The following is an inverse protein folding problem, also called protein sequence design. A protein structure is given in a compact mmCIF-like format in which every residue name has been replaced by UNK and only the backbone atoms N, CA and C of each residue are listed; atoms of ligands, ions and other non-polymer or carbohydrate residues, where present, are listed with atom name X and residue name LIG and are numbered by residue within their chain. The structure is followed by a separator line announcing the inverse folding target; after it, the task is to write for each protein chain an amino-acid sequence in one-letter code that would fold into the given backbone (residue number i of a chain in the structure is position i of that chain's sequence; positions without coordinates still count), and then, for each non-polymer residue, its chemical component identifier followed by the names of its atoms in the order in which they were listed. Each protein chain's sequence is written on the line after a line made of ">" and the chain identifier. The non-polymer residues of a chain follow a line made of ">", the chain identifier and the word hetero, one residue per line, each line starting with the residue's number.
data_IF_431957731871
#
_entry.id   IF_431957731871
#
_cell.length_a   1.000
_cell.length_b   1.000
_cell.length_c   1.000
_cell.angle_alpha   90.00
_cell.angle_beta   90.00
_cell.angle_gamma   90.00
#
_symmetry.space_group_name_H-M   'P 1'
#
loop_
_entity.id
_entity.type
_entity.pdbx_description
1 polymer ?
#
# COMPACT_ATOMS: atom_id res chain seq x y z
N UNK A 1 11.21 9.01 1.86
CA UNK A 1 10.39 8.17 0.84
C UNK A 1 10.13 8.95 -0.48
N UNK A 2 9.56 9.91 -0.35
CA UNK A 2 9.21 10.67 -1.87
C UNK A 2 11.05 10.76 -2.95
N UNK A 3 11.97 10.81 -1.84
CA UNK A 3 13.24 10.81 -2.93
C UNK A 3 13.99 9.17 -3.45
N UNK A 4 13.51 7.93 -2.83
CA UNK A 4 13.34 7.11 -3.24
C UNK A 4 12.48 6.54 -4.18
N UNK A 5 11.24 6.85 -4.28
CA UNK A 5 10.12 7.01 -5.26
C UNK A 5 10.85 7.54 -6.57
N UNK A 6 10.87 9.06 -6.55
CA UNK A 6 10.99 9.59 -7.57
C UNK A 6 12.66 9.40 -8.40
N UNK A 7 14.07 9.03 -7.22
CA UNK A 7 14.99 8.92 -7.43
C UNK A 7 14.74 7.39 -8.90
N UNK A 8 14.24 6.35 -8.11
CA UNK A 8 13.63 4.98 -8.81
C UNK A 8 13.18 5.26 -10.11
N UNK A 9 11.90 5.82 -10.14
CA UNK A 9 11.54 6.19 -11.31
C UNK A 9 12.19 6.76 -12.18
N UNK A 10 13.16 7.87 -12.13
CA UNK A 10 13.97 8.39 -13.32
C UNK A 10 15.00 7.48 -13.43
N UNK A 11 15.57 6.32 -13.00
CA UNK A 11 16.48 5.20 -13.72
C UNK A 11 15.68 4.42 -14.27
N UNK A 12 14.19 4.23 -14.66
CA UNK A 12 13.42 2.97 -14.88
C UNK A 12 14.03 2.84 -16.08
N UNK A 13 13.55 4.28 -17.09
CA UNK A 13 14.16 4.07 -18.43
C UNK A 13 15.49 3.95 -18.99
N UNK A 14 16.06 4.35 -17.74
CA UNK A 14 17.86 4.09 -18.56
C UNK A 14 18.70 3.30 -17.69
N UNK A 15 18.09 2.28 -17.13
CA UNK A 15 18.57 1.20 -16.68
C UNK A 15 17.57 -0.46 -16.51
N UNK A 16 18.68 -1.04 -16.11
CA UNK A 16 17.87 -2.24 -16.13
C UNK A 16 17.40 -2.38 -14.42
N UNK A 17 16.01 -3.17 -13.94
CA UNK A 17 15.57 -3.06 -13.03
C UNK A 17 16.26 -3.82 -11.75
N UNK A 18 16.75 -4.65 -12.29
CA UNK A 18 17.56 -5.73 -11.07
C UNK A 18 18.57 -4.67 -10.20
N UNK A 19 19.30 -3.64 -10.66
CA UNK A 19 20.57 -2.52 -10.91
C UNK A 19 19.56 -1.90 -9.59
N UNK A 20 18.41 -1.19 -10.25
CA UNK A 20 17.74 -0.35 -9.64
C UNK A 20 17.15 -1.05 -8.15
N UNK A 21 16.62 -2.08 -8.47
CA UNK A 21 16.40 -2.59 -6.86
C UNK A 21 17.69 -2.75 -6.09
N UNK A 22 18.60 -3.16 -6.02
CA UNK A 22 19.72 -3.28 -5.76
C UNK A 22 20.52 -2.18 -5.36
N UNK A 23 20.39 -1.17 -5.96
CA UNK A 23 20.81 0.29 -5.73
C UNK A 23 20.07 0.85 -4.20
N UNK A 24 18.21 0.95 -4.36
CA UNK A 24 17.60 1.16 -3.40
C UNK A 24 17.59 0.41 -2.10
N UNK A 25 18.01 -1.11 -2.30
CA UNK A 25 18.02 -1.57 -1.14
C UNK A 25 19.49 -1.26 -0.31
N UNK A 26 20.63 -1.26 -1.17
CA UNK A 26 21.86 -0.68 -1.01
C UNK A 26 21.76 0.90 -0.05
N UNK A 27 21.15 1.52 -0.64
CA UNK A 27 21.04 2.83 -0.22
C UNK A 27 20.38 2.64 1.58
N UNK A 28 19.47 1.92 1.61
CA UNK A 28 18.76 1.73 2.95
C UNK A 28 19.76 1.14 3.74
N UNK A 29 20.41 -0.05 3.52
CA UNK A 29 21.13 -0.91 4.11
C UNK A 29 22.48 0.55 4.64
N UNK A 30 22.83 1.17 3.47
CA UNK A 30 24.04 2.26 4.24
C UNK A 30 23.33 3.03 5.06
N UNK A 31 22.36 3.92 4.76
CA UNK A 31 21.51 4.64 5.61
C UNK A 31 21.40 4.01 7.20
N UNK A 32 21.10 2.37 7.58
CA UNK A 32 20.82 1.59 8.74
C UNK A 32 22.71 1.53 9.58
N UNK A 33 23.25 0.89 8.60
CA UNK A 33 24.48 0.60 8.75
C UNK A 33 25.04 2.34 9.14
N UNK A 34 24.98 3.06 8.68
CA UNK A 34 25.82 4.47 9.46
C UNK A 34 25.22 4.87 10.28
N UNK A 35 24.39 4.35 10.68
CA UNK A 35 23.22 4.81 12.08
C UNK A 35 23.79 4.21 13.05
N UNK A 36 24.11 2.70 13.32
CA UNK A 36 24.40 2.39 13.91
C UNK A 36 25.88 2.53 14.21
N UNK A 37 26.54 2.50 13.03
CA UNK A 37 27.85 2.88 13.45
C UNK A 37 28.56 4.24 14.10
N UNK A 38 27.71 4.90 13.85
CA UNK A 38 27.81 6.19 14.29
C UNK A 38 27.21 6.43 15.68
N UNK A 39 25.67 6.64 15.28
CA UNK A 39 25.12 6.85 16.49
C UNK A 39 24.67 6.13 17.70
N UNK A 40 24.45 4.55 17.43
CA UNK A 40 24.12 3.70 18.23
C UNK A 40 24.73 3.28 19.39
N UNK A 41 24.29 3.14 20.70
CA UNK A 41 25.34 2.78 21.76
C UNK A 41 25.56 1.28 21.33
N UNK A 42 26.26 1.01 22.31
CA UNK A 42 27.60 -0.43 22.34
C UNK A 42 25.92 -1.43 21.98
N UNK A 43 25.99 -2.28 21.37
CA UNK A 43 24.29 -3.09 21.16
C UNK A 43 24.83 -4.41 20.21
N UNK A 44 24.47 -5.69 20.88
CA UNK A 44 25.01 -6.86 20.49
C UNK A 44 24.57 -7.32 18.61
N UNK A 45 25.53 -7.68 18.16
CA UNK A 45 25.59 -7.98 16.19
C UNK A 45 24.50 -8.65 15.97
N UNK A 46 23.27 -9.33 17.16
CA UNK A 46 22.12 -10.33 16.52
C UNK A 46 21.17 -8.73 16.44
N UNK A 47 20.97 -7.15 17.14
CA UNK A 47 20.07 -6.99 16.93
C UNK A 47 20.14 -5.46 15.58
N UNK A 48 19.40 -5.61 15.01
CA UNK A 48 18.58 -4.62 14.24
C UNK A 48 18.66 -3.27 15.14
N UNK A 49 19.42 -1.89 15.18
CA UNK A 49 19.03 -0.83 15.45
C UNK A 49 18.72 0.20 14.57
N UNK A 50 17.60 0.66 15.14
CA UNK A 50 16.84 1.86 14.38
C UNK A 50 16.60 2.82 15.00
N UNK A 51 16.86 4.25 14.35
CA UNK A 51 16.28 5.28 15.14
C UNK A 51 14.84 5.42 14.83
N UNK A 52 13.99 5.93 15.79
CA UNK A 52 12.38 6.14 15.53
C UNK A 52 11.90 6.91 13.94
N UNK A 53 12.76 7.82 14.03
CA UNK A 53 12.52 7.99 12.63
C UNK A 53 12.28 7.30 11.05
N UNK A 54 13.34 6.44 11.38
CA UNK A 54 13.88 5.05 10.22
C UNK A 54 13.12 4.07 10.48
N UNK A 55 12.32 3.55 11.30
CA UNK A 55 12.01 2.49 11.83
C UNK A 55 10.66 2.01 10.91
N UNK A 56 10.22 2.60 10.05
CA UNK A 56 9.03 2.67 8.62
C UNK A 56 9.94 2.24 7.20
N UNK A 57 11.49 2.97 7.36
CA UNK A 57 12.18 3.01 6.28
C UNK A 57 12.23 1.68 5.07
N UNK A 58 13.02 0.56 6.56
CA UNK A 58 12.75 -0.83 5.47
C UNK A 58 11.50 -0.79 4.61
N UNK A 59 10.15 -1.01 5.79
CA UNK A 59 9.16 -1.41 5.32
C UNK A 59 8.70 -0.82 4.00
N UNK A 60 8.83 0.54 3.73
CA UNK A 60 8.51 1.23 2.70
C UNK A 60 9.30 0.85 1.68
N UNK A 61 10.67 0.93 1.75
CA UNK A 61 11.73 0.43 0.96
C UNK A 61 11.21 -1.03 0.17
N UNK A 62 10.90 -1.87 1.10
CA UNK A 62 10.28 -3.07 0.84
C UNK A 62 9.05 -3.12 -0.15
N UNK A 63 8.05 -2.11 -0.04
CA UNK A 63 6.98 -1.77 -0.45
C UNK A 63 7.14 -0.86 -2.26
N UNK A 64 8.14 -0.37 -1.63
CA UNK A 64 8.82 0.34 -3.34
C UNK A 64 9.41 -0.49 -4.31
N UNK A 65 9.80 -2.06 -3.92
CA UNK A 65 10.53 -2.74 -4.46
C UNK A 65 9.67 -3.64 -5.17
N UNK A 66 8.25 -3.65 -4.39
CA UNK A 66 7.06 -4.57 -4.68
C UNK A 66 5.77 -3.88 -5.33
N UNK A 67 6.28 -2.56 -5.74
CA UNK A 67 5.18 -1.54 -6.54
C UNK A 67 5.06 -1.96 -8.30
N UNK A 68 4.39 -1.60 -8.95
CA UNK A 68 4.65 -1.55 -10.32
C UNK A 68 5.30 -1.05 -11.15
N UNK A 69 6.09 -0.56 -10.70
CA UNK A 69 7.13 0.32 -11.24
C UNK A 69 8.40 -0.87 -11.24
N UNK A 70 8.56 -1.20 -9.88
CA UNK A 70 9.81 -1.74 -10.11
C UNK A 70 9.42 -3.74 -9.87
N UNK A 71 8.47 -4.02 -9.91
CA UNK A 71 8.44 -5.69 -10.10
C UNK A 71 8.69 -6.15 -11.02
N UNK A 72 9.47 -7.27 -11.22
CA UNK A 72 10.18 -7.93 -12.17
C UNK A 72 9.32 -8.22 -13.52
N UNK A 73 7.87 -8.80 -12.89
CA UNK A 73 6.81 -9.61 -13.69
C UNK A 73 6.02 -8.75 -13.98
N UNK A 74 5.74 -7.26 -13.72
CA UNK A 74 4.90 -6.57 -14.54
C UNK A 74 5.03 -5.89 -15.66
N UNK A 75 3.61 -6.11 -16.16
CA UNK A 75 3.46 -5.20 -17.35
C UNK A 75 4.31 -4.06 -18.18
N UNK A 76 4.58 -3.91 -19.39
CA UNK A 76 5.40 -2.16 -19.53
C UNK A 76 4.66 -1.66 -19.70
N UNK A 77 2.95 -1.58 -19.81
CA UNK A 77 2.32 -0.36 -20.06
C UNK A 77 1.87 0.22 -18.70
N UNK A 78 2.34 -0.57 -18.11
CA UNK A 78 1.55 -0.20 -16.16
C UNK A 78 2.63 0.16 -15.98
N UNK A 79 3.93 -0.07 -15.83
CA UNK A 79 5.47 0.47 -15.87
C UNK A 79 5.53 1.70 -16.59
N UNK A 80 5.03 2.16 -17.34
CA UNK A 80 5.12 3.49 -17.93
C UNK A 80 3.94 4.43 -17.35
N UNK A 81 3.56 4.02 -17.16
CA UNK A 81 2.09 4.66 -16.58
C UNK A 81 2.14 5.05 -14.87
N UNK A 82 2.93 4.05 -14.34
CA UNK A 82 3.46 4.36 -12.82
C UNK A 82 4.70 5.37 -13.04
N UNK A 83 5.25 5.13 -14.01
CA UNK A 83 6.78 6.27 -13.97
C UNK A 83 5.82 8.01 -14.22
N UNK A 84 5.35 8.31 -15.30
CA UNK A 84 4.65 9.34 -16.11
C UNK A 84 3.56 9.55 -14.27
N UNK A 85 2.81 8.68 -13.53
CA UNK A 85 2.20 9.24 -12.48
C UNK A 85 3.28 9.67 -11.40
N UNK A 86 4.09 8.87 -11.24
CA UNK A 86 5.09 9.19 -10.30
C UNK A 86 6.02 10.62 -10.47
N UNK A 87 6.52 10.90 -11.73
CA UNK A 87 7.30 12.12 -12.07
C UNK A 87 6.47 13.45 -11.56
N UNK A 88 4.97 13.76 -11.88
CA UNK A 88 4.28 15.00 -10.62
C UNK A 88 4.18 15.11 -9.77
N UNK A 89 3.78 13.68 -8.78
CA UNK A 89 3.39 13.62 -7.82
C UNK A 89 4.05 14.26 -6.43
N UNK A 90 3.15 14.73 -5.80
CA UNK A 90 3.20 15.13 -4.84
C UNK A 90 3.94 14.61 -3.44
N UNK A 91 4.93 15.28 -2.56
CA UNK A 91 5.67 14.23 -1.47
C UNK A 91 4.43 13.84 -0.63
N UNK A 92 3.11 14.29 -0.30
CA UNK A 92 2.06 13.63 0.45
C UNK A 92 1.52 12.45 0.30
N UNK A 93 1.79 12.08 -1.10
CA UNK A 93 1.07 11.15 -1.93
C UNK A 93 1.97 10.09 -2.46
N UNK A 94 3.34 10.19 -1.94
CA UNK A 94 4.49 9.12 -2.21
C UNK A 94 4.22 8.04 -1.12
N UNK A 95 4.06 8.35 0.09
CA UNK A 95 3.83 7.57 1.48
C UNK A 95 2.59 6.76 0.76
N UNK A 96 1.40 7.15 0.37
CA UNK A 96 -0.05 6.56 0.11
C UNK A 96 0.25 5.32 -0.84
N UNK A 97 1.05 5.93 -1.83
CA UNK A 97 1.13 5.33 -3.50
C UNK A 97 1.93 4.12 -3.30
N UNK A 98 3.35 4.18 -2.19
CA UNK A 98 3.96 2.97 -2.02
C UNK A 98 3.51 2.17 -0.78
N UNK A 99 2.78 2.47 -0.05
CA UNK A 99 2.22 1.12 1.02
C UNK A 99 0.81 2.19 1.50
N UNK A 100 -0.04 1.33 0.52
CA UNK A 100 -1.89 1.77 0.64
C UNK A 100 -1.86 1.48 2.10
N UNK A 101 -3.45 2.45 2.69
CA UNK A 101 -3.82 2.03 3.47
C UNK A 101 -5.25 1.07 3.58
N UNK A 102 -4.82 0.14 4.28
CA UNK A 102 -6.00 -0.78 4.60
C UNK A 102 -7.01 -0.19 5.96
N UNK A 103 -8.21 -0.19 5.50
CA UNK A 103 -9.13 0.52 6.65
C UNK A 103 -10.28 -0.63 6.55
N UNK A 104 -10.58 -1.23 8.08
CA UNK A 104 -11.86 -1.71 8.25
C UNK A 104 -12.97 -1.28 7.80
N UNK A 105 -14.12 -1.28 6.98
CA UNK A 105 -15.05 -0.40 7.07
C UNK A 105 -16.62 -0.65 7.66
N UNK A 106 -16.20 -1.94 7.96
CA UNK A 106 -17.27 -2.37 8.18
C UNK A 106 -17.65 -2.47 10.39
N UNK A 107 -16.05 -1.75 10.49
CA UNK A 107 -16.18 -1.36 12.10
C UNK A 107 -16.35 0.03 12.18
N UNK A 108 -16.63 0.84 11.26
CA UNK A 108 -16.72 2.10 11.19
C UNK A 108 -17.62 2.34 12.18
N UNK A 109 -18.76 1.83 11.82
CA UNK A 109 -19.98 1.94 12.65
C UNK A 109 -20.23 1.78 14.02
N UNK A 110 -19.24 0.87 14.78
CA UNK A 110 -19.15 1.01 16.10
C UNK A 110 -18.13 1.57 17.12
N UNK A 111 -17.48 2.79 16.90
CA UNK A 111 -16.69 3.68 17.04
C UNK A 111 -17.28 5.22 17.03
N UNK A 112 -18.76 5.33 17.67
CA UNK A 112 -18.96 6.57 17.48
C UNK A 112 -18.83 7.61 18.51
N UNK A 113 -17.31 7.25 19.10
CA UNK A 113 -17.10 7.93 20.59
C UNK A 113 -15.54 8.27 20.19
N UNK A 114 -15.14 8.43 19.13
CA UNK A 114 -13.58 9.21 18.74
C UNK A 114 -13.57 10.00 17.86
N UNK A 115 -13.67 11.34 17.91
CA UNK A 115 -13.69 12.46 17.04
C UNK A 115 -13.02 13.09 15.90
N UNK A 116 -12.39 11.73 15.99
CA UNK A 116 -11.06 11.17 14.80
C UNK A 116 -11.49 11.02 13.81
N UNK A 117 -11.55 11.93 12.70
CA UNK A 117 -12.68 12.26 11.28
C UNK A 117 -11.18 11.30 10.49
N UNK A 118 -10.35 10.56 11.00
CA UNK A 118 -9.54 9.56 9.92
C UNK A 118 -9.56 8.43 10.84
N UNK A 119 -10.50 7.21 10.17
CA UNK A 119 -10.28 6.09 10.20
C UNK A 119 -9.16 5.34 10.73
N UNK A 120 -8.93 4.87 11.71
CA UNK A 120 -7.50 3.94 11.71
C UNK A 120 -7.26 2.73 10.38
N UNK A 121 -5.99 3.10 10.10
CA UNK A 121 -5.14 1.64 9.27
C UNK A 121 -4.90 0.39 9.89
N UNK A 122 -5.27 -0.66 9.22
CA UNK A 122 -4.54 -1.67 10.10
C UNK A 122 -3.45 -2.32 9.33
N UNK A 123 -2.82 -3.28 9.35
CA UNK A 123 -1.72 -3.63 8.60
C UNK A 123 -1.76 -4.02 7.22
N UNK A 124 -0.94 -4.22 6.43
CA UNK A 124 -1.44 -4.75 5.29
C UNK A 124 -0.81 -6.57 5.15
N UNK A 125 -1.63 -6.99 5.77
CA UNK A 125 -1.18 -8.70 5.49
C UNK A 125 -2.57 -9.83 5.15
N UNK A 126 -2.26 -10.54 4.89
CA UNK A 126 -3.23 -11.14 4.63
C UNK A 126 -4.02 -11.91 5.64
N UNK A 127 -3.69 -11.78 6.74
CA UNK A 127 -4.16 -12.66 8.49
C UNK A 127 -4.89 -11.38 8.80
N UNK A 128 -5.19 -10.10 7.91
CA UNK A 128 -5.88 -8.85 8.79
C UNK A 128 -7.19 -9.10 8.03
N UNK A 129 -7.69 -10.16 7.21
CA UNK A 129 -8.79 -10.04 6.13
C UNK A 129 -9.85 -11.19 6.51
N UNK A 130 -10.56 -10.40 7.29
CA UNK A 130 -11.80 -12.11 7.00
C UNK A 130 -12.54 -12.19 6.33
N UNK A 131 -13.01 -13.48 6.10
CA UNK A 131 -14.54 -13.12 5.20
C UNK A 131 -16.29 -12.62 5.78
N UNK A 132 -16.06 -13.23 6.66
CA UNK A 132 -17.05 -11.85 7.18
C UNK A 132 -16.95 -10.16 7.47
N UNK A 133 -15.63 -9.69 6.97
CA UNK A 133 -15.50 -8.43 6.87
C UNK A 133 -15.57 -7.45 5.35
N UNK A 134 -15.65 -6.14 5.80
CA UNK A 134 -15.64 -5.77 4.23
C UNK A 134 -14.14 -4.59 4.69
N UNK A 135 -13.83 -4.36 3.54
CA UNK A 135 -12.45 -3.22 3.92
C UNK A 135 -11.84 -2.40 2.72
N UNK A 136 -11.45 -1.13 2.83
CA UNK A 136 -11.38 -0.52 2.01
C UNK A 136 -9.44 -0.31 1.69
N UNK A 137 -8.91 -0.50 0.51
CA UNK A 137 -7.90 0.10 0.17
C UNK A 137 -7.60 1.06 -0.84
N UNK A 138 -7.03 1.96 0.12
CA UNK A 138 -6.71 3.24 -0.86
C UNK A 138 -5.06 3.47 -0.72
N UNK A 139 -4.46 3.82 -2.05
CA UNK A 139 -3.36 3.87 -2.59
C UNK A 139 -2.94 5.74 -2.45
N UNK A 140 -3.98 6.68 -2.47
CA UNK A 140 -3.95 7.77 -2.98
C UNK A 140 -4.09 7.86 -4.51
N UNK A 141 -4.33 7.36 -5.26
CA UNK A 141 -4.38 7.30 -6.29
C UNK A 141 -6.04 6.40 -6.80
N UNK A 142 -6.16 5.16 -6.34
CA UNK A 142 -6.65 4.05 -6.62
C UNK A 142 -7.56 3.93 -5.43
N UNK A 143 -8.89 3.34 -5.30
CA UNK A 143 -9.67 2.44 -4.11
C UNK A 143 -9.63 1.33 -4.41
N UNK A 144 -9.97 0.54 -3.91
CA UNK A 144 -10.34 -1.13 -3.44
C UNK A 144 -10.61 -1.03 -2.78
N UNK A 145 -12.22 -1.76 -2.93
CA UNK A 145 -13.33 -2.45 -1.60
C UNK A 145 -13.30 -3.81 -1.77
N UNK A 146 -12.77 -4.52 -0.81
CA UNK A 146 -13.13 -5.98 -0.40
C UNK A 146 -13.98 -6.20 0.01
N UNK A 147 -14.90 -6.96 -0.15
CA UNK A 147 -16.09 -7.49 0.63
C UNK A 147 -15.85 -9.41 0.73
N UNK A 148 -16.15 -9.79 2.16
CA UNK A 148 -15.86 -10.67 2.10
C UNK A 148 -17.45 -11.63 1.75
N UNK A 149 -17.02 -13.00 1.52
CA UNK A 149 -17.99 -14.36 1.28
C UNK A 149 -19.06 -13.58 2.28
N UNK A 150 -18.67 -14.24 3.36
CA UNK A 150 -19.67 -13.86 4.54
C UNK A 150 -20.04 -12.86 5.18
N UNK A 151 -19.89 -11.66 4.94
CA UNK A 151 -19.61 -10.52 5.17
C UNK A 151 -21.46 -10.43 5.26
N UNK A 152 -21.91 -9.72 6.50
CA UNK A 152 -22.95 -9.34 6.70
C UNK A 152 -24.35 -8.54 5.61
N UNK A 153 -25.01 -9.21 5.37
CA UNK A 153 -26.06 -8.53 4.34
C UNK A 153 -26.44 -6.98 4.81
N UNK A 154 -26.95 -6.81 5.97
CA UNK A 154 -27.09 -5.67 6.89
C UNK A 154 -26.38 -4.41 6.16
N UNK A 155 -25.14 -4.87 6.94
CA UNK A 155 -23.49 -4.01 6.70
C UNK A 155 -23.09 -3.57 5.10
N UNK A 156 -23.65 -4.34 4.40
CA UNK A 156 -23.29 -4.13 2.66
C UNK A 156 -24.48 -3.56 2.05
N UNK A 157 -25.98 -3.58 1.93
CA UNK A 157 -26.69 -2.71 1.95
C UNK A 157 -26.70 -1.12 2.41
N UNK A 158 -26.28 -0.96 3.84
CA UNK A 158 -25.88 -0.08 4.88
C UNK A 158 -24.69 0.66 3.66
N UNK A 159 -23.83 0.17 3.50
CA UNK A 159 -22.41 0.84 3.44
C UNK A 159 -22.84 0.77 1.53
N UNK A 160 -23.10 -0.21 0.94
CA UNK A 160 -23.09 -0.45 -0.84
C UNK A 160 -24.32 0.03 -1.14
N UNK A 161 -25.09 0.19 -0.64
CA UNK A 161 -26.51 0.20 -0.98
C UNK A 161 -26.65 -0.90 -1.77
N UNK A 162 -26.49 -2.50 -1.75
CA UNK A 162 -26.66 -3.47 -2.42
C UNK A 162 -26.73 -4.58 -1.83
N UNK A 163 -27.98 -5.52 -2.16
CA UNK A 163 -29.25 -6.53 -1.23
C UNK A 163 -27.98 -7.59 -1.54
N UNK A 164 -26.75 -7.96 -1.91
CA UNK A 164 -25.76 -9.49 -1.80
C UNK A 164 -24.59 -8.86 -2.42
N UNK A 165 -24.01 -10.19 -2.35
CA UNK A 165 -22.21 -9.85 -2.45
C UNK A 165 -22.36 -10.25 -4.32
N UNK A 166 -23.62 -11.75 -4.69
CA UNK A 166 -23.09 -11.67 -5.93
C UNK A 166 -23.70 -10.31 -7.06
N UNK A 167 -24.40 -9.25 -6.21
CA UNK A 167 -24.53 -8.11 -6.71
C UNK A 167 -23.76 -7.30 -7.65
N UNK A 168 -22.26 -7.43 -6.51
CA UNK A 168 -21.44 -6.39 -7.11
C UNK A 168 -20.56 -6.96 -8.14
N UNK A 169 -20.63 -5.82 -9.16
CA UNK A 169 -20.34 -6.37 -10.28
C UNK A 169 -18.51 -5.89 -10.53
N UNK A 170 -17.72 -7.23 -10.69
CA UNK A 170 -16.43 -7.51 -10.72
C UNK A 170 -15.56 -5.94 -10.86
N UNK A 171 -15.95 -4.91 -11.98
CA UNK A 171 -15.18 -4.08 -12.12
C UNK A 171 -16.16 -2.70 -11.73
N UNK A 172 -16.95 -2.44 -10.68
CA UNK A 172 -17.61 -0.98 -10.40
C UNK A 172 -16.66 0.02 -10.48
N UNK A 173 -16.45 0.49 -11.45
CA UNK A 173 -15.58 2.09 -11.58
C UNK A 173 -16.17 3.21 -11.45
N UNK A 174 -16.61 3.73 -10.11
CA UNK A 174 -16.63 4.93 -9.86
C UNK A 174 -15.77 5.53 -9.94
N UNK A 175 -15.89 6.62 -10.78
CA UNK A 175 -14.78 7.93 -11.42
C UNK A 175 -15.31 8.93 -10.19
N UNK A 176 -14.91 9.09 -9.17
CA UNK A 176 -14.79 10.15 -8.67
C UNK A 176 -13.64 11.60 -8.72
N UNK A 177 -13.97 12.53 -9.67
CA UNK A 177 -12.84 13.71 -9.51
C UNK A 177 -11.45 12.98 -9.85
N UNK A 178 -11.28 11.70 -10.79
CA UNK A 178 -10.29 11.61 -10.98
C UNK A 178 -9.68 9.80 -10.54
N UNK A 179 -10.63 9.51 -9.46
CA UNK A 179 -10.27 8.63 -9.13
C UNK A 179 -10.81 7.63 -9.28
N UNK A 180 -10.62 6.59 -9.72
CA UNK A 180 -11.26 4.77 -9.27
C UNK A 180 -11.57 4.23 -8.38
N UNK A 181 -12.58 3.79 -7.86
CA UNK A 181 -12.97 2.85 -6.86
C UNK A 181 -13.48 1.54 -7.63
N UNK A 182 -12.41 0.42 -7.39
CA UNK A 182 -12.92 -0.33 -7.94
C UNK A 182 -13.07 -1.94 -6.60
N UNK A 183 -14.02 -2.50 -7.05
CA UNK A 183 -14.62 -4.12 -6.63
C UNK A 183 -14.04 -4.79 -6.29
N UNK A 184 -14.02 -5.44 -5.61
CA UNK A 184 -12.55 -7.01 -5.40
C UNK A 184 -13.57 -7.67 -4.38
N UNK A 185 -14.10 -9.18 -5.18
CA UNK A 185 -15.10 -9.98 -4.50
C UNK A 185 -13.65 -11.40 -3.98
N UNK A 186 -12.97 -11.39 -4.89
CA UNK A 186 -11.85 -11.91 -5.17
C UNK A 186 -10.95 -12.30 -3.75
N UNK A 187 -10.49 -12.78 -3.09
CA UNK A 187 -9.08 -12.60 -2.04
C UNK A 187 -8.38 -12.94 -2.34
N UNK A 188 -7.62 -13.80 -3.37
CA UNK A 188 -6.34 -13.86 -3.89
C UNK A 188 -5.89 -12.63 -4.63
N UNK A 189 -6.41 -11.68 -5.54
CA UNK A 189 -6.52 -10.44 -6.06
C UNK A 189 -6.02 -9.61 -5.05
N UNK A 190 -6.59 -9.44 -3.91
CA UNK A 190 -6.50 -8.85 -2.72
C UNK A 190 -5.59 -8.76 -1.96
N UNK A 191 -5.34 -10.19 -1.66
CA UNK A 191 -4.31 -10.78 -0.76
C UNK A 191 -2.72 -10.34 -1.13
N UNK A 192 -2.91 -10.62 -2.74
CA UNK A 192 -1.61 -10.43 -3.86
C UNK A 192 -1.33 -8.83 -3.57
N UNK A 193 -1.93 -8.22 -3.51
CA UNK A 193 -2.00 -6.46 -3.32
C UNK A 193 -1.32 -6.10 -2.09
N UNK A 194 -1.94 -6.88 -0.71
CA UNK A 194 -1.84 -6.57 0.76
C UNK A 194 -0.12 -7.65 0.56
N UNK A 195 0.54 -8.49 0.50
CA UNK A 195 1.45 -8.92 0.65
C UNK A 195 2.83 -8.13 0.07
N UNK A 196 2.73 -7.38 0.88
CA UNK A 196 4.12 -5.69 0.56
C UNK A 196 5.30 -6.94 1.52
#
# INVERSE_FOLDING_TARGET
>A
MSFFLHAAASEVPTAPLSKIREQVTTLCINILHSYRKYCATVSSSGQLILPEALKLLPLYTLALLKSTGLRTDGQIDSRSFWINYVSPLSTPLAIPLVYPRLIAIHELDTEENDDSLIPPSIPLSSEQISDNGIYLLENGEDCLIYVGNSADPSAICQLLGISSVEEIPAQLKIMQKGRSIRFVSTPSFFTSTLSL
#
